data_IF_214490091254
#
_entry.id   IF_214490091254
#
_cell.length_a   1.000
_cell.length_b   1.000
_cell.length_c   1.000
_cell.angle_alpha   90.00
_cell.angle_beta   90.00
_cell.angle_gamma   90.00
#
_symmetry.space_group_name_H-M   'P 1'
#
loop_
_entity.id
_entity.type
_entity.pdbx_description
1 polymer ?
#
# COMPACT_ATOMS: atom_id res chain seq x y z
N UNK A 1 19.16 -2.43 16.18
CA UNK A 1 17.22 -2.67 16.62
C UNK A 1 17.03 -1.72 18.07
N UNK A 2 18.01 -2.33 19.08
CA UNK A 2 17.33 -1.85 20.63
C UNK A 2 17.39 0.01 20.81
N UNK A 3 18.24 0.81 20.24
CA UNK A 3 18.16 1.89 20.07
C UNK A 3 16.62 2.57 20.26
N UNK A 4 16.14 2.29 18.41
CA UNK A 4 14.90 2.40 18.20
C UNK A 4 13.97 2.37 18.93
N UNK A 5 13.64 0.69 19.27
CA UNK A 5 12.84 0.19 19.92
C UNK A 5 12.54 0.66 21.36
N UNK A 6 13.96 1.09 22.05
CA UNK A 6 14.02 2.41 23.20
C UNK A 6 13.53 3.56 23.30
N UNK A 7 13.13 4.17 21.93
CA UNK A 7 12.08 5.17 21.67
C UNK A 7 11.06 4.83 21.07
N UNK A 8 10.71 3.73 21.04
CA UNK A 8 9.07 3.49 20.97
C UNK A 8 9.20 3.61 19.37
N UNK A 9 9.91 3.70 18.58
CA UNK A 9 10.02 4.08 17.27
C UNK A 9 9.59 2.57 16.45
N UNK A 10 8.74 2.26 15.90
CA UNK A 10 8.50 1.12 14.95
C UNK A 10 8.14 1.11 13.85
N UNK A 11 9.17 1.65 13.57
CA UNK A 11 9.79 1.25 11.89
C UNK A 11 10.20 0.39 11.56
N UNK A 12 9.45 -0.67 10.35
CA UNK A 12 9.95 -1.81 10.55
C UNK A 12 11.53 -2.28 9.54
N UNK A 13 12.03 -3.13 10.41
CA UNK A 13 13.53 -3.41 10.21
C UNK A 13 13.67 -4.74 9.42
N UNK A 14 14.25 -4.68 8.43
CA UNK A 14 15.13 -5.81 7.68
C UNK A 14 16.64 -5.85 7.85
N UNK A 15 16.91 -6.79 8.42
CA UNK A 15 18.27 -6.80 8.60
C UNK A 15 19.08 -7.88 7.53
N UNK A 16 20.06 -7.45 6.94
CA UNK A 16 20.60 -7.25 5.44
C UNK A 16 22.38 -7.67 5.74
N UNK A 17 22.46 -8.93 5.90
CA UNK A 17 23.90 -9.39 6.39
C UNK A 17 24.73 -10.36 5.83
N UNK A 18 25.80 -10.86 5.73
CA UNK A 18 26.24 -11.70 5.29
C UNK A 18 26.39 -13.01 6.65
N UNK A 19 26.06 -12.49 7.61
CA UNK A 19 26.17 -13.55 8.79
C UNK A 19 25.25 -14.70 9.00
N UNK A 20 25.31 -15.79 8.87
CA UNK A 20 24.05 -16.96 8.26
C UNK A 20 23.61 -17.74 9.64
N UNK A 21 24.19 -17.52 10.51
CA UNK A 21 24.33 -18.96 11.85
C UNK A 21 23.07 -19.09 12.22
N UNK A 22 22.73 -19.31 12.52
CA UNK A 22 20.78 -19.49 13.45
C UNK A 22 21.12 -18.55 14.66
N UNK A 23 21.96 -18.59 15.31
CA UNK A 23 22.37 -17.89 16.91
C UNK A 23 22.24 -16.28 16.18
N UNK A 24 22.77 -15.79 15.03
CA UNK A 24 22.78 -14.54 14.67
C UNK A 24 21.70 -14.30 14.35
N UNK A 25 20.95 -14.88 13.38
CA UNK A 25 19.21 -14.42 13.13
C UNK A 25 18.77 -14.16 14.10
N UNK A 26 18.70 -15.16 15.41
CA UNK A 26 18.24 -14.88 16.14
C UNK A 26 17.85 -13.60 17.26
N UNK A 27 19.59 -13.41 17.28
CA UNK A 27 20.20 -12.10 18.08
C UNK A 27 19.59 -10.92 17.52
N UNK A 28 19.41 -11.11 16.15
CA UNK A 28 19.37 -10.05 15.51
C UNK A 28 17.39 -9.63 15.18
N UNK A 29 16.85 -10.57 15.66
CA UNK A 29 15.10 -10.75 15.85
C UNK A 29 14.88 -10.26 17.16
N UNK A 30 15.66 -10.89 18.44
CA UNK A 30 15.53 -10.33 19.32
C UNK A 30 15.78 -9.12 19.92
N UNK A 31 16.66 -8.44 19.19
CA UNK A 31 17.28 -7.31 19.60
C UNK A 31 16.17 -6.15 18.93
N UNK A 32 15.38 -6.76 18.24
CA UNK A 32 14.00 -6.30 17.27
C UNK A 32 13.78 -5.85 15.94
N UNK A 33 15.04 -6.40 15.62
CA UNK A 33 14.16 -6.58 13.77
C UNK A 33 13.33 -7.27 13.62
N UNK A 34 12.41 -7.02 12.62
CA UNK A 34 11.16 -8.20 12.08
C UNK A 34 11.33 -8.60 10.90
N UNK A 35 12.83 -8.85 10.36
CA UNK A 35 13.23 -9.72 9.33
C UNK A 35 14.36 -9.50 8.98
N UNK A 36 14.78 -10.80 8.27
CA UNK A 36 16.37 -11.06 8.35
C UNK A 36 16.76 -11.38 7.34
N UNK A 37 17.84 -11.26 6.03
CA UNK A 37 17.92 -11.89 4.99
C UNK A 37 19.60 -11.38 4.87
N UNK A 38 20.11 -13.30 4.31
CA UNK A 38 21.61 -13.63 4.32
C UNK A 38 21.91 -13.15 3.01
N UNK A 39 23.34 -12.69 2.95
CA UNK A 39 23.92 -12.61 1.41
C UNK A 39 24.59 -13.95 0.65
N UNK A 40 24.47 -13.79 -0.24
CA UNK A 40 23.38 -13.52 -1.32
C UNK A 40 22.24 -13.67 -1.35
N UNK A 41 21.47 -12.75 -1.38
CA UNK A 41 20.04 -12.97 -1.98
C UNK A 41 19.69 -12.69 -3.34
N UNK A 42 18.52 -12.99 -3.69
CA UNK A 42 17.95 -12.57 -4.92
C UNK A 42 17.45 -11.11 -4.76
N UNK A 43 17.16 -10.22 -5.59
CA UNK A 43 17.01 -8.76 -5.18
C UNK A 43 15.35 -9.28 -5.13
N UNK A 44 14.56 -10.26 -5.63
CA UNK A 44 12.92 -10.31 -6.39
C UNK A 44 12.49 -10.81 -4.74
N UNK A 45 13.71 -11.67 -4.02
CA UNK A 45 13.26 -11.66 -2.06
C UNK A 45 13.32 -10.82 -1.44
N UNK A 46 14.03 -9.76 -1.67
CA UNK A 46 14.37 -9.01 -1.08
C UNK A 46 13.75 -7.65 -1.15
N UNK A 47 12.62 -7.40 -2.99
CA UNK A 47 11.54 -6.61 -2.82
C UNK A 47 10.26 -7.69 -1.99
N UNK A 48 9.40 -8.59 -1.96
CA UNK A 48 8.93 -9.33 -1.66
C UNK A 48 8.63 -9.40 0.11
N UNK A 49 10.17 -9.18 0.41
CA UNK A 49 9.93 -9.03 2.32
C UNK A 49 9.66 -7.49 2.48
N UNK A 50 10.53 -6.94 2.05
CA UNK A 50 10.40 -5.48 2.51
C UNK A 50 8.52 -5.52 2.22
N UNK A 51 8.09 -5.54 1.09
CA UNK A 51 6.71 -5.67 0.67
C UNK A 51 6.04 -6.23 1.70
N UNK A 52 6.16 -7.38 2.41
CA UNK A 52 5.62 -8.13 3.45
C UNK A 52 5.54 -6.81 4.27
N UNK A 53 6.61 -6.62 5.09
CA UNK A 53 7.17 -5.65 6.19
C UNK A 53 6.39 -4.88 6.20
N UNK A 54 5.97 -3.95 4.96
CA UNK A 54 5.60 -2.54 4.84
C UNK A 54 3.75 -2.81 4.91
N UNK A 55 3.38 -3.97 4.54
CA UNK A 55 2.09 -4.71 4.77
C UNK A 55 1.65 -4.90 6.40
N UNK A 56 2.78 -5.08 6.92
CA UNK A 56 2.37 -5.40 8.23
C UNK A 56 2.40 -4.36 9.46
N UNK A 57 3.27 -3.27 9.05
CA UNK A 57 3.48 -2.04 9.25
C UNK A 57 2.35 -1.20 9.21
N UNK A 58 1.92 -1.15 7.93
CA UNK A 58 0.30 -0.39 7.76
C UNK A 58 -0.47 -0.47 8.49
N UNK A 59 -0.70 0.56 9.82
CA UNK A 59 -1.93 0.25 10.77
C UNK A 59 -3.30 -0.08 9.86
N UNK A 60 -3.74 -1.37 10.48
CA UNK A 60 -5.20 -1.78 9.97
C UNK A 60 -5.77 -0.82 9.22
N UNK A 61 -5.79 -0.71 8.12
CA UNK A 61 -6.41 0.13 7.32
C UNK A 61 -8.17 0.36 8.34
N UNK A 62 -8.02 1.70 8.60
CA UNK A 62 -9.48 1.58 9.05
C UNK A 62 -10.12 0.98 8.09
N UNK A 63 -11.44 0.60 8.36
CA UNK A 63 -12.27 -0.31 7.79
C UNK A 63 -13.13 1.53 7.59
N UNK A 64 -12.72 2.50 6.91
CA UNK A 64 -13.26 3.43 6.53
C UNK A 64 -14.00 3.10 4.95
N UNK A 65 -14.96 2.43 5.03
CA UNK A 65 -15.76 2.06 3.98
C UNK A 65 -15.80 3.46 3.05
N UNK A 66 -14.86 3.32 1.94
CA UNK A 66 -14.92 4.07 1.06
C UNK A 66 -16.42 4.62 0.75
N UNK A 67 -16.27 6.13 1.46
CA UNK A 67 -17.55 6.32 1.32
C UNK A 67 -17.03 8.09 1.37
N UNK A 68 -18.41 8.81 1.02
CA UNK A 68 -18.09 10.36 0.78
C UNK A 68 -19.78 10.79 0.47
N UNK A 69 -20.68 11.52 1.98
CA UNK A 69 -21.55 11.79 1.80
C UNK A 69 -22.58 10.59 1.59
N UNK A 70 -23.24 10.75 0.67
CA UNK A 70 -24.09 9.39 0.54
C UNK A 70 -23.64 8.47 -0.54
N UNK A 71 -22.63 8.71 -0.82
CA UNK A 71 -21.45 7.42 -2.00
C UNK A 71 -21.29 6.58 -1.10
N UNK A 72 -21.05 5.36 -1.51
CA UNK A 72 -20.01 4.06 -0.81
C UNK A 72 -19.40 3.78 -2.40
N UNK A 73 -18.50 2.81 -2.17
CA UNK A 73 -17.76 1.66 -2.70
C UNK A 73 -17.23 0.97 -2.09
N UNK A 74 -17.45 -0.77 -2.37
CA UNK A 74 -16.56 -1.48 -2.30
C UNK A 74 -15.78 -1.81 -3.71
N UNK A 75 -14.40 -1.80 -3.52
CA UNK A 75 -13.18 -1.98 -4.22
C UNK A 75 -13.13 -3.18 -4.82
N UNK A 76 -13.40 -4.28 -3.96
CA UNK A 76 -13.38 -5.37 -4.66
C UNK A 76 -14.85 -6.12 -5.28
N UNK A 77 -15.95 -6.08 -4.94
CA UNK A 77 -16.50 -6.22 -6.12
C UNK A 77 -17.10 -5.09 -7.26
N UNK A 78 -16.21 -3.95 -7.03
CA UNK A 78 -16.84 -2.81 -7.67
C UNK A 78 -18.24 -2.48 -7.69
N UNK A 79 -18.80 -2.43 -6.55
CA UNK A 79 -20.30 -2.19 -6.35
C UNK A 79 -20.14 -1.17 -5.32
N UNK A 80 -21.27 -0.09 -5.34
CA UNK A 80 -21.51 0.82 -4.22
C UNK A 80 -23.04 1.35 -4.33
N UNK A 81 -22.95 2.18 -3.95
CA UNK A 81 -24.59 2.88 -3.53
C UNK A 81 -23.94 4.61 -3.60
N UNK A 82 -25.32 5.16 -4.26
CA UNK A 82 -25.31 6.55 -4.24
C UNK A 82 -26.98 6.80 -3.85
N UNK A 83 -27.23 7.22 -2.71
CA UNK A 83 -28.36 7.87 -2.06
C UNK A 83 -29.03 6.68 -1.83
N UNK A 84 -28.67 5.67 -1.64
CA UNK A 84 -29.28 4.44 -1.21
C UNK A 84 -29.80 3.54 -3.02
N UNK A 85 -29.43 4.04 -3.77
CA UNK A 85 -29.61 3.35 -4.99
C UNK A 85 -28.33 2.70 -5.10
N UNK A 86 -28.12 1.40 -5.70
CA UNK A 86 -27.13 0.68 -5.86
C UNK A 86 -26.15 1.04 -6.98
N UNK A 87 -25.38 0.92 -7.74
CA UNK A 87 -24.20 1.46 -8.46
C UNK A 87 -22.89 0.25 -8.99
N UNK A 88 -23.09 -0.26 -10.02
CA UNK A 88 -21.93 -1.17 -10.97
C UNK A 88 -20.91 -0.24 -11.12
N UNK A 89 -19.95 -0.31 -10.94
CA UNK A 89 -18.99 1.09 -11.70
C UNK A 89 -17.52 -0.19 -12.25
N UNK A 90 -17.06 0.38 -13.62
CA UNK A 90 -16.08 -0.35 -14.35
C UNK A 90 -15.05 -0.60 -13.62
N UNK A 91 -13.99 -0.95 -13.95
CA UNK A 91 -12.65 -1.19 -13.37
C UNK A 91 -12.41 0.16 -13.45
N UNK A 92 -12.14 1.65 -14.31
CA UNK A 92 -11.28 2.59 -14.36
C UNK A 92 -12.17 3.18 -13.42
N UNK A 93 -13.96 3.72 -13.48
CA UNK A 93 -14.76 4.34 -12.82
C UNK A 93 -14.57 3.93 -10.87
N UNK A 94 -14.06 2.68 -10.87
CA UNK A 94 -14.09 2.01 -9.19
C UNK A 94 -12.19 2.27 -8.92
N UNK A 95 -11.25 2.27 -9.71
CA UNK A 95 -10.06 3.22 -9.38
C UNK A 95 -10.15 4.25 -9.15
N UNK A 96 -11.13 5.03 -10.21
CA UNK A 96 -10.99 6.51 -10.16
C UNK A 96 -11.47 6.94 -8.64
N UNK A 97 -12.84 6.29 -8.39
CA UNK A 97 -13.19 6.56 -7.34
C UNK A 97 -12.77 6.19 -5.95
N UNK A 98 -12.08 5.14 -6.08
CA UNK A 98 -11.31 4.71 -5.16
C UNK A 98 -9.97 5.62 -4.30
N UNK A 99 -9.73 6.30 -5.80
CA UNK A 99 -8.54 7.17 -5.26
C UNK A 99 -9.10 8.71 -4.59
N UNK A 100 -10.29 9.37 -4.99
CA UNK A 100 -10.72 10.31 -4.69
C UNK A 100 -11.66 10.29 -3.28
N UNK A 101 -11.86 8.97 -3.24
CA UNK A 101 -12.44 8.44 -1.97
C UNK A 101 -11.42 8.52 -0.46
N UNK A 102 -10.07 8.03 -1.08
CA UNK A 102 -9.10 8.14 -0.11
C UNK A 102 -8.31 9.46 -0.35
N UNK A 103 -9.27 10.33 -0.28
CA UNK A 103 -8.47 12.14 -0.68
C UNK A 103 -9.64 12.85 -0.86
N UNK A 104 -10.47 12.72 0.12
CA UNK A 104 -11.77 13.49 0.01
C UNK A 104 -11.38 15.18 0.24
N UNK A 105 -11.87 15.81 -0.67
CA UNK A 105 -11.85 17.09 -0.86
C UNK A 105 -10.47 18.01 -0.85
N UNK A 106 -9.53 17.01 -1.43
CA UNK A 106 -8.49 17.52 -2.27
C UNK A 106 -8.19 17.34 -3.62
N UNK A 107 -7.63 18.60 -4.29
CA UNK A 107 -7.85 18.49 -5.64
C UNK A 107 -6.38 18.26 -5.85
N UNK A 108 -6.69 16.46 -6.68
CA UNK A 108 -5.51 16.08 -7.33
C UNK A 108 -5.16 16.41 -8.84
N UNK A 109 -3.77 16.40 -8.98
CA UNK A 109 -3.60 16.16 -10.75
C UNK A 109 -3.48 16.06 -11.32
N UNK A 110 -4.28 16.07 -12.51
CA UNK A 110 -4.42 15.12 -13.85
C UNK A 110 -3.86 14.18 -13.76
N UNK A 111 -1.66 14.28 -13.74
CA UNK A 111 -0.68 13.63 -14.31
C UNK A 111 -0.78 12.36 -12.60
N UNK A 112 -1.54 12.56 -11.74
CA UNK A 112 -1.50 11.71 -10.56
C UNK A 112 -2.39 10.82 -10.76
N UNK A 113 -3.83 11.44 -11.57
CA UNK A 113 -5.07 11.07 -11.68
C UNK A 113 -4.63 9.42 -12.43
N UNK A 114 -3.96 9.88 -13.99
CA UNK A 114 -3.64 9.11 -14.69
C UNK A 114 -2.28 8.04 -14.72
N UNK A 115 -1.92 8.09 -13.74
CA UNK A 115 -0.83 7.74 -13.11
C UNK A 115 -1.15 6.20 -12.21
N UNK A 116 -2.08 6.81 -11.48
CA UNK A 116 -2.54 6.11 -10.54
C UNK A 116 -4.22 4.97 -10.89
N UNK A 117 -4.67 5.79 -11.73
CA UNK A 117 -5.59 4.74 -12.44
C UNK A 117 -5.38 4.07 -13.92
N UNK A 118 -4.17 4.08 -14.79
CA UNK A 118 -4.60 3.90 -15.48
C UNK A 118 -2.81 3.68 -16.11
N UNK A 119 -1.92 3.74 -15.08
CA UNK A 119 -0.38 3.47 -15.25
C UNK A 119 0.08 4.07 -16.11
N UNK A 120 1.02 3.64 -16.50
CA UNK A 120 2.16 3.52 -17.77
C UNK A 120 1.66 2.95 -19.14
N UNK A 121 0.76 2.76 -19.49
CA UNK A 121 0.11 2.16 -20.87
C UNK A 121 -0.35 3.33 -21.16
N UNK A 122 -0.40 4.39 -20.77
CA UNK A 122 -1.13 5.71 -21.39
C UNK A 122 -0.21 6.50 -22.54
N UNK A 123 -0.82 6.26 -23.65
CA UNK A 123 0.26 7.36 -24.61
C UNK A 123 -0.93 8.58 -24.59
N UNK A 124 0.01 9.60 -25.21
CA UNK A 124 -0.14 11.33 -24.69
C UNK A 124 -1.43 11.84 -25.34
N UNK A 125 -2.46 10.93 -25.99
CA UNK A 125 -3.19 11.44 -26.66
C UNK A 125 -4.68 11.21 -26.17
N UNK A 126 -4.95 10.67 -24.86
CA UNK A 126 -6.07 10.30 -24.63
C UNK A 126 -6.98 11.32 -23.52
N UNK A 127 -8.16 11.65 -24.48
CA UNK A 127 -9.08 12.30 -23.89
C UNK A 127 -10.09 11.56 -22.85
N UNK A 128 -9.87 10.70 -22.62
CA UNK A 128 -11.26 9.77 -21.51
C UNK A 128 -11.31 10.79 -20.18
N UNK A 129 -11.11 11.73 -20.01
CA UNK A 129 -11.25 12.69 -18.63
C UNK A 129 -12.07 13.90 -19.27
N UNK A 130 -12.70 14.08 -20.63
CA UNK A 130 -13.18 15.73 -21.25
C UNK A 130 -14.87 15.78 -21.05
#
# INVERSE_FOLDING_TARGET
CRRLRAMEDRTPVLVLTALSSVSERVDGLEAGADDYLVKPFALDELVARVRALLRRAAPPAPDRDLAFADLTLDPVTRTGRRGGRPVEFSRTEAALLELLLRHPGQVLAREVILERVWGQDFGPDSNSLA
#
